data_IF_593914086820
#
_entry.id   IF_593914086820
#
_cell.length_a   1.000
_cell.length_b   1.000
_cell.length_c   1.000
_cell.angle_alpha   90.00
_cell.angle_beta   90.00
_cell.angle_gamma   90.00
#
_symmetry.space_group_name_H-M   'P 1'
#
loop_
_entity.id
_entity.type
_entity.pdbx_description
1 polymer ?
#
# COMPACT_ATOMS: atom_id res chain seq x y z
N UNK A 1 26.18 15.09 15.60
CA UNK A 1 25.84 15.20 14.79
C UNK A 1 25.03 13.39 14.62
N UNK A 2 24.35 12.91 15.02
CA UNK A 2 23.70 11.59 14.74
C UNK A 2 22.18 11.24 13.62
N UNK A 3 22.92 11.58 12.45
CA UNK A 3 21.74 11.94 11.26
C UNK A 3 20.77 10.60 10.97
N UNK A 4 21.19 9.45 11.39
CA UNK A 4 20.96 7.83 11.18
C UNK A 4 19.81 7.97 12.32
N UNK A 5 19.00 7.36 11.62
CA UNK A 5 17.98 6.26 12.20
C UNK A 5 18.08 5.22 13.31
N UNK A 6 17.59 5.78 14.54
CA UNK A 6 18.24 4.95 15.55
C UNK A 6 17.15 3.81 15.63
N UNK A 7 16.01 3.05 15.08
CA UNK A 7 15.27 2.09 14.45
C UNK A 7 15.35 2.00 13.81
N UNK A 8 16.41 0.95 13.34
CA UNK A 8 16.73 0.39 11.50
C UNK A 8 15.61 -0.79 11.38
N UNK A 9 15.39 -1.27 12.73
CA UNK A 9 13.86 -2.23 12.57
C UNK A 9 12.80 -1.90 12.30
N UNK A 10 12.32 -0.78 12.85
CA UNK A 10 11.27 -0.12 12.63
C UNK A 10 11.28 0.65 11.13
N UNK A 11 12.49 0.89 11.00
CA UNK A 11 12.80 1.46 9.48
C UNK A 11 12.69 0.54 8.58
N UNK A 12 13.36 -0.59 8.52
CA UNK A 12 12.80 -1.57 7.26
C UNK A 12 11.00 -2.09 7.15
N UNK A 13 10.37 -2.07 8.74
CA UNK A 13 9.06 -2.03 8.22
C UNK A 13 8.10 -1.57 8.03
N UNK A 14 8.68 -0.24 8.09
CA UNK A 14 7.97 0.87 7.67
C UNK A 14 8.27 1.09 5.87
N UNK A 15 9.67 0.87 5.75
CA UNK A 15 10.11 0.85 3.93
C UNK A 15 9.17 -0.52 3.86
N UNK A 16 8.69 -1.33 4.06
CA UNK A 16 7.91 -2.91 3.44
C UNK A 16 6.59 -1.45 3.27
N UNK A 17 6.32 -1.91 4.67
CA UNK A 17 4.47 -0.67 4.02
C UNK A 17 4.61 -0.06 3.35
N UNK A 18 5.53 1.18 3.17
CA UNK A 18 5.12 2.23 2.18
C UNK A 18 5.66 2.23 0.98
N UNK A 19 6.28 0.71 0.79
CA UNK A 19 6.71 -0.05 -0.54
C UNK A 19 4.89 -0.34 -1.45
N UNK A 20 4.76 -1.08 0.16
CA UNK A 20 3.31 -2.25 -0.96
C UNK A 20 2.18 -1.23 -0.82
N UNK A 21 2.22 0.09 0.29
CA UNK A 21 0.88 1.44 0.12
C UNK A 21 1.02 2.04 -1.79
N UNK A 22 2.22 2.26 -1.80
CA UNK A 22 2.98 3.02 -2.98
C UNK A 22 2.53 2.52 -4.14
N UNK A 23 2.53 0.95 -4.23
CA UNK A 23 1.98 0.08 -5.03
C UNK A 23 0.39 0.06 -5.04
N UNK A 24 0.04 0.19 -4.47
CA UNK A 24 -1.50 -0.15 -4.13
C UNK A 24 -2.21 1.22 -4.50
N UNK A 25 -1.57 2.21 -4.18
CA UNK A 25 -1.78 3.72 -4.65
C UNK A 25 -1.79 3.90 -6.47
N UNK A 26 -0.85 3.14 -6.90
CA UNK A 26 -0.68 3.16 -8.65
C UNK A 26 -2.06 2.28 -8.82
N UNK A 27 -2.43 1.15 -8.07
CA UNK A 27 -3.59 0.10 -8.68
C UNK A 27 -4.68 0.64 -8.68
N UNK A 28 -5.02 1.43 -6.76
CA UNK A 28 -6.32 2.22 -6.78
C UNK A 28 -6.09 2.88 -7.76
N UNK A 29 -5.11 4.07 -8.09
CA UNK A 29 -5.67 4.89 -9.25
C UNK A 29 -5.72 4.64 -10.34
N UNK A 30 -5.35 3.55 -10.67
CA UNK A 30 -5.64 3.03 -12.31
C UNK A 30 -7.20 2.27 -12.32
N UNK A 31 -7.84 2.43 -11.34
CA UNK A 31 -9.42 2.11 -11.01
C UNK A 31 -10.32 3.42 -11.39
N UNK A 32 -9.84 4.21 -11.07
CA UNK A 32 -10.30 6.02 -11.87
C UNK A 32 -10.33 6.07 -13.46
N UNK A 33 -11.10 7.02 -13.62
CA UNK A 33 -12.67 7.08 -13.68
C UNK A 33 -13.17 5.45 -13.89
N UNK A 34 -14.36 5.23 -13.45
CA UNK A 34 -14.51 3.80 -13.77
C UNK A 34 -15.51 3.77 -14.53
N UNK A 35 -15.66 4.72 -15.77
CA UNK A 35 -16.65 4.78 -17.00
C UNK A 35 -15.51 4.35 -17.77
N UNK A 36 -14.57 4.21 -17.78
CA UNK A 36 -13.59 3.72 -18.41
C UNK A 36 -13.22 1.96 -17.69
N UNK A 37 -13.90 1.63 -17.16
CA UNK A 37 -13.78 0.40 -16.09
C UNK A 37 -14.95 -0.28 -16.46
N UNK A 38 -15.87 -0.67 -17.73
CA UNK A 38 -16.74 -1.22 -17.87
C UNK A 38 -16.51 -2.87 -17.16
N UNK A 39 -15.20 -3.20 -17.20
CA UNK A 39 -14.73 -4.69 -16.72
C UNK A 39 -15.27 -4.92 -14.81
N UNK A 40 -15.13 -3.89 -14.10
CA UNK A 40 -15.82 -3.39 -12.81
C UNK A 40 -17.14 -3.36 -12.71
N UNK A 41 -17.56 -2.57 -14.03
CA UNK A 41 -19.34 -2.23 -13.17
C UNK A 41 -19.97 -3.23 -14.13
N UNK A 42 -19.97 -4.25 -14.63
CA UNK A 42 -20.54 -5.30 -15.38
C UNK A 42 -20.76 -6.23 -14.88
N UNK A 43 -19.81 -6.48 -13.43
CA UNK A 43 -19.97 -7.13 -12.33
C UNK A 43 -20.06 -6.31 -10.92
N UNK A 44 -21.32 -6.96 -9.99
CA UNK A 44 -20.96 -6.50 -8.74
C UNK A 44 -20.06 -6.97 -7.90
N UNK A 45 -19.64 -7.98 -7.77
CA UNK A 45 -18.38 -8.69 -6.93
C UNK A 45 -17.40 -7.95 -7.66
N UNK A 46 -17.20 -7.57 -8.29
CA UNK A 46 -15.87 -7.14 -8.78
C UNK A 46 -15.59 -5.76 -8.37
N UNK A 47 -16.75 -4.51 -8.33
CA UNK A 47 -16.99 -3.81 -7.92
C UNK A 47 -16.66 -3.40 -5.95
N UNK A 48 -17.36 -4.91 -5.86
CA UNK A 48 -16.90 -5.19 -4.42
C UNK A 48 -15.51 -5.10 -4.49
N UNK A 49 -15.05 -6.10 -4.95
CA UNK A 49 -13.54 -6.15 -4.82
C UNK A 49 -12.59 -5.36 -4.63
N UNK A 50 -12.96 -4.16 -5.79
CA UNK A 50 -12.47 -3.20 -6.47
C UNK A 50 -12.42 -2.17 -4.69
N UNK A 51 -13.34 -1.64 -3.65
CA UNK A 51 -14.13 -1.14 -2.96
C UNK A 51 -13.12 -1.70 -1.81
N UNK A 52 -13.07 -3.00 -1.44
CA UNK A 52 -12.27 -3.86 -0.79
C UNK A 52 -10.65 -3.50 -0.70
N UNK A 53 -10.28 -3.59 -2.03
CA UNK A 53 -9.51 -2.86 -2.42
C UNK A 53 -8.63 -1.17 -1.78
N UNK A 54 -9.59 -0.51 -1.82
CA UNK A 54 -9.34 0.43 -2.15
C UNK A 54 -9.66 0.98 -0.08
N UNK A 55 -10.17 0.20 0.26
CA UNK A 55 -10.65 0.44 1.90
C UNK A 55 -9.00 -0.46 2.56
N UNK A 56 -8.99 -1.29 2.17
CA UNK A 56 -7.50 -1.82 2.48
C UNK A 56 -6.60 -0.91 2.65
N UNK A 57 -6.08 -0.67 1.09
CA UNK A 57 -5.14 0.68 0.45
C UNK A 57 -5.33 1.88 1.55
N UNK A 58 -6.42 2.24 2.11
CA UNK A 58 -6.33 3.37 3.02
C UNK A 58 -6.49 3.23 4.32
N UNK A 59 -6.81 2.16 4.44
CA UNK A 59 -6.31 1.71 6.24
C UNK A 59 -4.69 1.28 6.34
N UNK A 60 -4.35 0.47 5.39
CA UNK A 60 -2.60 0.60 5.79
C UNK A 60 -2.11 1.75 5.18
N UNK A 61 -2.21 3.18 4.67
CA UNK A 61 -1.62 4.45 4.50
C UNK A 61 -1.97 5.06 6.10
N UNK A 62 -3.31 4.97 6.80
CA UNK A 62 -3.41 5.54 7.98
C UNK A 62 -2.29 4.62 9.09
N UNK A 63 -2.60 3.63 8.96
CA UNK A 63 -1.65 2.94 9.91
C UNK A 63 -0.11 2.72 9.47
N UNK A 64 0.23 2.73 8.45
CA UNK A 64 1.53 2.94 8.04
C UNK A 64 2.52 4.69 9.04
N UNK A 65 0.96 5.69 8.43
CA UNK A 65 1.85 6.46 8.99
C UNK A 65 1.66 6.99 10.40
N UNK A 66 0.79 6.72 11.13
CA UNK A 66 0.37 6.14 12.46
C UNK A 66 1.65 5.82 13.30
N UNK A 67 2.23 4.48 12.46
CA UNK A 67 3.47 3.85 12.93
C UNK A 67 4.92 4.30 12.87
N UNK A 68 4.84 4.99 11.11
CA UNK A 68 6.00 5.55 11.18
C UNK A 68 6.75 6.93 12.26
N UNK A 69 5.47 7.60 12.43
CA UNK A 69 5.38 9.00 13.45
C UNK A 69 5.40 8.67 14.62
N UNK A 70 4.84 6.80 15.35
CA UNK A 70 5.25 6.88 16.45
C UNK A 70 6.78 6.41 16.76
N UNK A 71 7.52 5.55 15.85
CA UNK A 71 8.67 4.87 15.83
C UNK A 71 9.95 5.27 15.04
N UNK A 72 9.69 6.12 15.03
CA UNK A 72 10.70 6.91 13.29
C UNK A 72 10.62 8.62 13.67
N UNK A 73 12.27 9.02 13.19
CA UNK A 73 12.04 10.11 12.95
C UNK A 73 11.49 10.76 11.88
N UNK A 74 10.63 12.04 11.89
CA UNK A 74 10.25 12.29 10.54
C UNK A 74 10.98 12.73 9.56
N UNK A 75 12.17 12.79 9.83
CA UNK A 75 13.05 12.74 7.95
C UNK A 75 12.88 11.22 7.94
N UNK A 76 13.12 10.56 8.43
CA UNK A 76 12.84 9.18 7.70
C UNK A 76 11.53 8.71 6.94
N UNK A 77 11.08 8.92 8.12
CA UNK A 77 9.49 9.00 7.25
C UNK A 77 9.25 9.34 6.00
N UNK A 78 9.32 10.67 5.79
CA UNK A 78 9.76 11.43 4.26
C UNK A 78 10.59 11.13 3.41
N UNK A 79 11.86 11.33 3.97
CA UNK A 79 12.65 10.21 2.80
C UNK A 79 12.24 8.66 2.57
N UNK A 80 11.96 8.07 3.43
CA UNK A 80 11.40 6.58 2.77
C UNK A 80 10.04 6.34 2.02
N UNK A 81 9.09 7.08 2.67
CA UNK A 81 8.20 7.33 2.13
C UNK A 81 8.04 7.90 0.52
N UNK A 82 8.95 9.26 0.13
CA UNK A 82 9.14 9.58 -0.91
C UNK A 82 9.83 8.82 -1.84
N UNK A 83 11.35 8.09 -1.63
CA UNK A 83 11.70 7.17 -2.15
C UNK A 83 10.66 6.05 -2.67
N UNK A 84 9.85 4.99 -1.71
CA UNK A 84 8.87 4.37 -1.69
C UNK A 84 7.79 4.29 -3.01
N UNK A 85 7.59 5.49 -3.34
CA UNK A 85 6.49 6.24 -3.69
C UNK A 85 7.22 7.24 -5.41
N UNK A 86 8.54 7.15 -5.28
CA UNK A 86 9.63 7.73 -6.61
C UNK A 86 9.26 6.32 -7.27
N UNK A 87 10.13 5.51 -6.92
CA UNK A 87 9.80 3.87 -7.22
C UNK A 87 9.24 2.89 -7.68
N UNK A 88 7.96 3.04 -7.00
CA UNK A 88 7.03 2.41 -7.38
C UNK A 88 6.46 2.33 -8.45
N UNK A 89 6.57 3.18 -9.48
CA UNK A 89 6.07 3.26 -10.78
C UNK A 89 7.05 2.16 -11.54
N UNK A 90 8.32 1.89 -11.36
CA UNK A 90 9.06 1.02 -11.92
C UNK A 90 9.19 -0.52 -11.37
N UNK A 91 8.43 -0.78 -10.48
CA UNK A 91 7.68 -1.79 -10.00
C UNK A 91 6.44 -2.08 -10.85
N UNK A 92 5.69 -1.40 -10.50
CA UNK A 92 4.36 -1.72 -11.61
C UNK A 92 4.41 -1.73 -12.80
N UNK A 93 5.60 -1.22 -13.46
CA UNK A 93 5.79 -1.64 -14.63
C UNK A 93 6.64 -2.85 -15.53
N UNK A 94 7.02 -3.32 -14.34
CA UNK A 94 8.03 -4.89 -14.12
C UNK A 94 6.56 -6.00 -14.32
N UNK A 95 5.54 -5.52 -13.48
CA UNK A 95 4.26 -6.73 -13.39
C UNK A 95 3.07 -7.25 -14.35
N UNK A 96 3.38 -8.03 -14.71
CA UNK A 96 2.57 -8.48 -16.46
C UNK A 96 1.16 -8.07 -16.18
N UNK A 97 0.81 -7.24 -17.32
CA UNK A 97 -0.32 -6.89 -18.02
C UNK A 97 -1.28 -7.23 -17.80
N UNK A 98 -1.50 -8.77 -17.91
CA UNK A 98 -2.45 -9.91 -17.47
C UNK A 98 -2.92 -10.19 -16.31
N UNK A 99 -2.00 -9.92 -15.03
CA UNK A 99 -2.19 -9.91 -14.06
C UNK A 99 -2.02 -8.35 -13.01
N UNK A 100 -1.84 -7.50 -14.03
CA UNK A 100 -2.44 -5.99 -13.20
C UNK A 100 -3.57 -5.57 -13.89
N UNK A 101 -4.46 -5.65 -14.86
CA UNK A 101 -5.43 -5.25 -15.20
C UNK A 101 -6.66 -5.76 -15.04
N UNK A 102 -6.17 -7.25 -14.86
CA UNK A 102 -7.76 -8.49 -14.79
C UNK A 102 -7.98 -8.26 -12.94
N UNK A 103 -9.08 -9.14 -13.27
CA UNK A 103 -9.66 -9.31 -11.79
C UNK A 103 -8.50 -9.89 -10.65
N UNK A 104 -7.76 -10.90 -11.27
CA UNK A 104 -7.08 -11.76 -10.09
C UNK A 104 -5.84 -10.78 -9.84
N UNK A 105 -5.40 -9.97 -10.71
CA UNK A 105 -4.40 -8.53 -10.16
C UNK A 105 -5.30 -8.27 -8.86
N UNK A 106 -6.24 -7.37 -8.77
CA UNK A 106 -7.06 -7.28 -8.26
C UNK A 106 -7.25 -7.90 -6.73
N UNK A 107 -7.63 -9.14 -7.58
CA UNK A 107 -7.67 -9.96 -5.69
C UNK A 107 -6.03 -10.33 -5.28
N UNK A 108 -4.91 -10.16 -5.70
CA UNK A 108 -3.82 -10.17 -5.35
C UNK A 108 -3.30 -8.90 -4.63
N UNK A 109 -3.84 -7.73 -5.57
CA UNK A 109 -3.25 -6.26 -4.82
C UNK A 109 -4.31 -6.60 -3.38
N UNK A 110 -5.62 -7.11 -3.41
CA UNK A 110 -6.36 -7.33 -1.89
C UNK A 110 -5.82 -7.86 -0.49
N UNK A 111 -4.91 -9.23 -1.64
CA UNK A 111 -4.62 -10.52 -0.53
C UNK A 111 -3.15 -9.61 0.11
N UNK A 112 -2.37 -9.04 -0.79
CA UNK A 112 -1.03 -8.21 -0.38
C UNK A 112 -1.37 -6.95 0.78
N UNK A 113 -2.64 -5.98 0.33
CA UNK A 113 -2.68 -5.50 1.50
C UNK A 113 -3.39 -5.81 2.71
N UNK A 114 -4.18 -7.14 2.68
CA UNK A 114 -4.81 -7.44 3.75
C UNK A 114 -3.68 -7.87 4.49
N UNK A 115 -2.51 -8.61 4.10
CA UNK A 115 -1.21 -9.18 4.45
C UNK A 115 -0.56 -8.02 5.18
N UNK A 116 -0.30 -7.15 4.71
CA UNK A 116 0.48 -5.70 5.11
C UNK A 116 -0.28 -5.18 6.34
N UNK A 117 -1.46 -4.71 6.05
CA UNK A 117 -2.22 -4.65 7.38
C UNK A 117 -2.06 -5.28 8.72
N UNK A 118 -2.68 -6.84 8.51
CA UNK A 118 -2.48 -7.86 9.13
C UNK A 118 -0.77 -7.78 10.01
N UNK A 119 0.14 -7.92 9.18
CA UNK A 119 1.85 -7.82 9.71
C UNK A 119 1.98 -6.46 10.50
N UNK A 120 1.34 -5.05 9.99
CA UNK A 120 1.29 -3.78 10.34
C UNK A 120 0.90 -4.14 12.02
N UNK A 121 0.01 -4.81 12.44
CA UNK A 121 -1.31 -4.46 13.54
C UNK A 121 -0.25 -5.52 13.89
N UNK A 122 0.64 -6.60 13.64
CA UNK A 122 1.48 -7.78 14.99
C UNK A 122 2.66 -7.12 14.90
N UNK A 123 2.87 -6.13 14.49
CA UNK A 123 4.89 -5.39 14.62
C UNK A 123 4.41 -4.07 15.43
N UNK A 124 2.90 -3.00 14.83
CA UNK A 124 3.20 -2.12 15.45
C UNK A 124 1.91 -2.04 16.76
N UNK A 125 0.96 -2.48 16.63
CA UNK A 125 -0.17 -2.33 17.33
C UNK A 125 -1.31 -1.69 17.21
N UNK A 126 -0.66 -1.07 16.57
CA UNK A 126 -1.33 0.22 15.30
C UNK A 126 -2.96 0.39 15.86
N UNK A 127 -4.01 -0.51 15.71
CA UNK A 127 -5.42 -0.90 15.79
C UNK A 127 -5.87 -0.93 17.03
N UNK A 128 -4.62 -1.40 18.08
CA UNK A 128 -5.60 -1.55 19.51
C UNK A 128 -5.84 -0.28 20.02
N UNK A 129 -6.82 -0.19 20.23
CA UNK A 129 -7.69 1.04 20.98
C UNK A 129 -7.77 1.08 22.64
#
# INVERSE_FOLDING_TARGET
>A
MAAIEPNVVALAWFALFASVASLGFYMVAGLLPLETRPDLTARPSRLVLAGATALAFVVLVVGAALYGVEHLRWTSVVIVTGLALLFAPALFNLWPSESRDGPAGLALTLAVLVAAVGALQAVGGVYAA
#
